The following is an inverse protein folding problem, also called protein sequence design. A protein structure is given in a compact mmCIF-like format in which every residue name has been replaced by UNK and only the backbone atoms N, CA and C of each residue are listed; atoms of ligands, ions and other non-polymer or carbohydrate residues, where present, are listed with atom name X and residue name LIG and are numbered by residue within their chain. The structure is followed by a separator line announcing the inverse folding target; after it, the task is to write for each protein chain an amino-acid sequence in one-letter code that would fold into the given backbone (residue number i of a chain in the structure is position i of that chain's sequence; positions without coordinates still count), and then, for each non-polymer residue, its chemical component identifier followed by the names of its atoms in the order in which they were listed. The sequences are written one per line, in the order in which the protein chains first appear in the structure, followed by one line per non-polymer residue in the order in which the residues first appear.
data_IF_770046283937
#
_entry.id   IF_770046283937
#
_cell.length_a   1.000
_cell.length_b   1.000
_cell.length_c   1.000
_cell.angle_alpha   90.00
_cell.angle_beta   90.00
_cell.angle_gamma   90.00
#
_symmetry.space_group_name_H-M   'P 1'
#
loop_
_entity.id
_entity.type
_entity.pdbx_description
1 polymer ?
#
# COMPACT_ATOMS: atom_id res chain seq x y z
N UNK A 1 11.86 -11.36 4.49
CA UNK A 1 10.05 -10.58 4.42
C UNK A 1 10.23 -10.65 2.91
N UNK A 2 8.92 -10.54 2.62
CA UNK A 2 8.64 -10.26 1.15
C UNK A 2 8.37 -8.83 0.95
N UNK A 3 8.92 -8.25 0.11
CA UNK A 3 9.21 -6.44 -0.30
C UNK A 3 7.61 -6.03 -0.45
N UNK A 4 7.29 -4.68 -0.19
CA UNK A 4 6.29 -4.14 -0.40
C UNK A 4 5.57 -3.78 -1.31
N UNK A 5 4.42 -4.21 -1.71
CA UNK A 5 3.71 -4.42 -3.13
C UNK A 5 3.95 -2.78 -3.69
N UNK A 6 4.25 -2.76 -5.09
CA UNK A 6 4.14 -1.24 -5.48
C UNK A 6 2.95 -0.65 -5.92
N UNK A 7 3.38 0.74 -5.54
CA UNK A 7 1.93 1.33 -6.25
C UNK A 7 1.94 0.92 -7.69
N UNK A 8 0.17 1.35 -8.11
CA UNK A 8 -0.15 0.63 -9.42
C UNK A 8 0.18 2.54 -9.87
N UNK A 9 0.38 2.52 -11.49
CA UNK A 9 0.49 4.15 -11.80
C UNK A 9 -0.49 4.78 -11.81
N UNK A 10 -0.77 5.53 -11.64
CA UNK A 10 -1.77 6.74 -11.87
C UNK A 10 -2.65 6.83 -13.34
N UNK A 11 -3.21 6.14 -13.62
CA UNK A 11 -3.68 6.25 -14.64
C UNK A 11 -4.98 7.27 -15.17
N UNK A 12 -4.73 8.28 -16.06
CA UNK A 12 -6.14 9.15 -16.32
C UNK A 12 -6.01 10.52 -14.97
N UNK A 13 -6.92 11.23 -15.44
CA UNK A 13 -6.96 12.85 -14.80
C UNK A 13 -7.91 12.74 -14.24
N UNK A 14 -9.15 11.95 -14.56
CA UNK A 14 -10.41 12.51 -13.47
C UNK A 14 -10.88 11.80 -11.79
N UNK A 15 -11.37 13.11 -11.29
CA UNK A 15 -11.80 12.36 -9.91
C UNK A 15 -11.71 11.60 -9.85
N UNK A 16 -12.43 10.13 -10.21
CA UNK A 16 -12.85 8.93 -10.20
C UNK A 16 -11.55 8.28 -10.35
N UNK A 17 -10.13 8.37 -11.44
CA UNK A 17 -9.24 8.02 -11.32
C UNK A 17 -8.47 8.13 -10.02
N UNK A 18 -8.42 9.50 -9.61
CA UNK A 18 -7.54 9.63 -8.58
C UNK A 18 -8.08 8.57 -7.43
N UNK A 19 -9.69 8.86 -6.99
CA UNK A 19 -9.96 8.42 -5.87
C UNK A 19 -10.02 6.54 -5.72
N UNK A 20 -9.88 6.18 -7.36
CA UNK A 20 -9.55 4.60 -6.80
C UNK A 20 -8.51 4.56 -6.92
N UNK A 21 -7.13 4.92 -7.19
CA UNK A 21 -5.72 5.12 -7.31
C UNK A 21 -5.98 5.61 -5.29
N UNK A 22 -6.16 6.55 -4.69
CA UNK A 22 -6.14 6.53 -3.47
C UNK A 22 -6.57 5.77 -2.56
N UNK A 23 -7.59 5.04 -2.99
CA UNK A 23 -7.72 3.80 -2.13
C UNK A 23 -6.99 2.34 -1.90
N UNK A 24 -6.45 2.73 -3.43
CA UNK A 24 -6.04 1.19 -3.32
C UNK A 24 -4.20 1.64 -2.87
N UNK A 25 -3.74 2.64 -3.00
CA UNK A 25 -2.70 3.25 -2.60
C UNK A 25 -2.15 2.85 -1.13
N UNK A 26 -3.80 3.26 -0.13
CA UNK A 26 -4.06 3.36 1.32
C UNK A 26 -4.07 1.77 1.83
N UNK A 27 -4.50 0.64 1.02
CA UNK A 27 -4.99 -0.83 1.60
C UNK A 27 -3.80 -1.27 1.04
N UNK A 28 -2.23 -1.08 0.20
CA UNK A 28 -1.20 -1.27 0.08
C UNK A 28 -0.09 -1.05 0.92
N UNK A 29 -0.57 -0.03 1.35
CA UNK A 29 0.08 0.82 2.54
C UNK A 29 -0.25 -0.33 3.85
N UNK A 30 -1.29 -0.10 4.12
CA UNK A 30 -1.77 -0.83 5.50
C UNK A 30 -1.38 -1.96 5.35
N UNK A 31 -1.15 -2.98 4.76
CA UNK A 31 -0.43 -4.11 4.00
C UNK A 31 1.06 -4.14 4.70
N UNK A 32 1.53 -3.44 3.89
CA UNK A 32 2.81 -2.95 4.15
C UNK A 32 3.29 -3.00 5.56
N UNK A 33 2.35 -2.16 6.37
CA UNK A 33 2.63 -1.64 7.77
C UNK A 33 2.17 -2.73 8.75
N UNK A 34 1.26 -3.79 8.47
CA UNK A 34 0.84 -4.72 9.19
C UNK A 34 2.81 -5.81 8.91
N UNK A 35 2.73 -6.09 7.89
CA UNK A 35 4.24 -7.12 7.83
C UNK A 35 5.23 -6.58 8.54
N UNK A 36 5.36 -5.10 8.61
CA UNK A 36 6.41 -4.66 9.22
C UNK A 36 6.36 -4.98 10.44
N UNK A 37 5.58 -3.98 11.14
CA UNK A 37 5.19 -4.46 12.05
C UNK A 37 4.95 -5.82 13.09
N UNK A 38 4.55 -6.77 12.46
CA UNK A 38 4.45 -8.42 12.75
C UNK A 38 6.10 -9.11 12.91
N UNK A 39 7.08 -8.56 11.71
CA UNK A 39 8.44 -8.62 12.06
C UNK A 39 9.23 -8.26 12.73
N UNK A 40 8.99 -6.64 13.31
CA UNK A 40 9.05 -5.87 14.60
C UNK A 40 8.78 -6.79 16.04
N UNK A 41 7.53 -7.06 15.90
CA UNK A 41 7.27 -7.67 17.15
C UNK A 41 7.83 -8.87 17.19
N UNK A 42 8.28 -9.66 16.29
CA UNK A 42 8.91 -11.37 16.37
C UNK A 42 10.03 -11.11 16.49
N UNK A 43 10.88 -10.06 16.73
CA UNK A 43 12.62 -9.53 17.26
C UNK A 43 12.83 -8.87 18.35
N UNK A 44 11.34 -8.49 18.95
CA UNK A 44 11.45 -7.71 20.34
C UNK A 44 10.89 -8.88 20.84
#
# INVERSE_FOLDING_TARGET
MQPCPNLNELTGTTGKDWMIWSVDTVAKYNDCKARHGGVIKALN
#
